data_IF_262551181141
#
_entry.id   IF_262551181141
#
_cell.length_a   1.000
_cell.length_b   1.000
_cell.length_c   1.000
_cell.angle_alpha   90.00
_cell.angle_beta   90.00
_cell.angle_gamma   90.00
#
_symmetry.space_group_name_H-M   'P 1'
#
loop_
_entity.id
_entity.type
_entity.pdbx_description
1 polymer ?
#
# COMPACT_ATOMS: atom_id res chain seq x y z
N UNK A 1 -6.62 -13.89 23.77
CA UNK A 1 -7.32 -13.96 24.90
C UNK A 1 -7.29 -12.30 25.03
N UNK A 2 -8.08 -12.45 26.14
CA UNK A 2 -8.65 -10.82 26.32
C UNK A 2 -7.29 -10.39 26.97
N UNK A 3 -6.66 -8.67 26.72
CA UNK A 3 -5.45 -8.18 26.68
C UNK A 3 -4.48 -8.68 25.94
N UNK A 4 -4.45 -9.52 24.59
CA UNK A 4 -3.39 -10.11 24.39
C UNK A 4 -3.33 -8.72 22.93
N UNK A 5 -1.83 -8.36 22.87
CA UNK A 5 -1.79 -7.86 21.34
C UNK A 5 -1.84 -8.01 20.35
N UNK A 6 -2.24 -7.68 19.50
CA UNK A 6 -2.28 -7.96 17.87
C UNK A 6 -2.04 -7.14 17.06
N UNK A 7 -0.98 -7.42 16.39
CA UNK A 7 0.21 -6.86 15.52
C UNK A 7 -0.40 -7.00 13.86
N UNK A 8 -0.88 -6.14 13.37
CA UNK A 8 -0.90 -7.13 11.58
C UNK A 8 0.30 -6.33 10.78
N UNK A 9 0.96 -7.86 10.15
CA UNK A 9 1.84 -7.70 9.53
C UNK A 9 1.67 -7.56 7.67
N UNK A 10 1.54 -6.08 7.56
CA UNK A 10 1.13 -5.80 6.64
C UNK A 10 2.29 -5.64 5.64
N UNK A 11 3.67 -5.57 6.21
CA UNK A 11 4.84 -6.15 5.05
C UNK A 11 4.59 -7.26 4.82
N UNK A 12 4.56 -8.42 5.53
CA UNK A 12 4.48 -9.53 4.77
C UNK A 12 3.17 -9.92 4.05
N UNK A 13 1.54 -9.21 4.47
CA UNK A 13 0.61 -9.13 3.89
C UNK A 13 0.90 -9.01 2.30
N UNK A 14 1.89 -7.67 1.89
CA UNK A 14 2.25 -7.26 1.09
C UNK A 14 3.17 -7.98 0.35
N UNK A 15 3.79 -8.81 0.70
CA UNK A 15 4.63 -10.08 0.35
C UNK A 15 4.50 -11.19 -0.33
N UNK A 16 2.84 -11.67 0.23
CA UNK A 16 2.39 -12.91 0.10
C UNK A 16 2.40 -13.74 -1.21
N UNK A 17 2.53 -14.57 -1.51
CA UNK A 17 2.54 -15.12 -2.56
C UNK A 17 0.92 -15.80 -3.49
N UNK A 18 0.17 -15.90 -2.40
CA UNK A 18 -1.22 -16.33 -2.46
C UNK A 18 -1.79 -15.63 -2.58
N UNK A 19 -1.83 -13.84 -1.92
CA UNK A 19 -2.65 -13.21 -2.47
C UNK A 19 -1.88 -12.14 -4.06
N UNK A 20 -0.47 -12.45 -3.99
CA UNK A 20 -0.39 -11.59 -4.91
C UNK A 20 0.77 -12.45 -6.30
N UNK A 21 0.61 -13.40 -6.17
CA UNK A 21 1.34 -14.34 -7.22
C UNK A 21 2.55 -14.70 -7.26
N UNK A 22 3.18 -15.69 -7.71
CA UNK A 22 4.52 -16.15 -7.78
C UNK A 22 5.52 -14.74 -7.85
N UNK A 23 5.24 -13.49 -8.84
CA UNK A 23 6.01 -12.43 -8.56
C UNK A 23 5.57 -11.55 -7.72
N UNK A 24 5.17 -11.53 -6.07
CA UNK A 24 4.79 -10.48 -5.11
C UNK A 24 6.20 -9.98 -4.56
N UNK A 25 7.30 -11.01 -5.23
CA UNK A 25 8.38 -10.25 -4.44
C UNK A 25 9.22 -9.07 -5.73
N UNK A 26 8.49 -8.93 -6.86
CA UNK A 26 9.10 -8.19 -7.84
C UNK A 26 8.20 -6.93 -7.88
N UNK A 27 9.21 -5.59 -7.79
CA UNK A 27 8.40 -4.45 -8.20
C UNK A 27 7.91 -4.31 -9.80
N UNK A 28 6.34 -4.12 -9.51
CA UNK A 28 5.41 -4.22 -11.10
C UNK A 28 4.38 -3.26 -10.61
N UNK A 29 4.19 -1.95 -10.61
CA UNK A 29 3.59 -1.17 -10.92
C UNK A 29 2.33 -1.56 -11.48
N UNK A 30 2.65 -1.96 -12.50
CA UNK A 30 1.37 -2.34 -13.87
C UNK A 30 0.19 -3.65 -13.38
N UNK A 31 0.47 -4.42 -12.11
CA UNK A 31 -0.44 -5.11 -11.11
C UNK A 31 -1.14 -3.87 -10.47
N UNK A 32 -1.08 -2.92 -10.10
CA UNK A 32 -2.20 -1.95 -10.18
C UNK A 32 -3.32 -0.94 -11.00
N UNK A 33 -3.34 -1.18 -12.56
CA UNK A 33 -3.26 -0.51 -13.93
C UNK A 33 -4.36 -1.50 -13.57
N UNK A 34 -5.75 -0.80 -14.12
CA UNK A 34 -7.30 -1.01 -14.25
C UNK A 34 -7.76 -1.67 -13.41
N UNK A 35 -7.09 -1.90 -12.11
CA UNK A 35 -7.71 -2.46 -11.02
C UNK A 35 -8.35 -2.11 -10.22
N UNK A 36 -9.44 -2.27 -9.38
CA UNK A 36 -10.35 -1.88 -8.89
C UNK A 36 -10.03 -2.07 -7.34
N UNK A 37 -8.44 -2.25 -7.16
CA UNK A 37 -8.03 -2.16 -5.96
C UNK A 37 -7.78 -0.77 -5.05
N UNK A 38 -8.34 -1.43 -3.77
CA UNK A 38 -8.71 -0.13 -2.90
C UNK A 38 -7.81 0.05 -1.41
N UNK A 39 -6.71 0.61 -1.64
CA UNK A 39 -5.81 1.19 -0.74
C UNK A 39 -6.11 1.56 0.74
N UNK A 40 -7.91 2.06 0.23
CA UNK A 40 -8.56 2.93 1.78
C UNK A 40 -8.74 1.59 2.75
N UNK A 41 -8.51 0.81 2.38
CA UNK A 41 -8.62 -0.39 3.87
C UNK A 41 -9.82 -1.34 3.72
N UNK A 42 -10.64 -1.43 1.97
CA UNK A 42 -11.46 -2.44 1.97
C UNK A 42 -11.15 -3.51 1.66
N UNK A 43 -9.52 -3.51 1.21
CA UNK A 43 -9.04 -4.76 0.34
C UNK A 43 -7.83 -5.29 1.14
N UNK A 44 -7.78 -5.97 1.55
CA UNK A 44 -6.98 -6.91 2.74
C UNK A 44 -5.55 -7.03 2.07
N UNK A 45 -5.49 -7.31 1.09
CA UNK A 45 -4.14 -7.17 0.47
C UNK A 45 -3.13 -6.65 0.25
N UNK A 46 -4.27 -5.34 0.45
CA UNK A 46 -2.83 -4.12 0.33
C UNK A 46 -3.41 -3.13 1.33
N UNK A 47 -2.79 -2.77 2.53
CA UNK A 47 -3.36 -2.12 3.86
C UNK A 47 -2.18 -1.02 4.02
N UNK A 48 -1.48 -0.73 3.19
CA UNK A 48 -0.63 0.56 3.32
C UNK A 48 -0.94 1.51 4.51
N UNK A 49 -2.07 2.04 4.89
CA UNK A 49 -2.54 3.07 5.89
C UNK A 49 -3.58 2.23 6.93
N UNK A 50 -3.62 0.88 6.67
CA UNK A 50 -4.06 0.22 8.13
C UNK A 50 -5.59 0.22 7.08
N UNK A 51 -6.35 -0.04 8.32
CA UNK A 51 -8.10 0.04 8.01
C UNK A 51 -8.67 0.17 9.20
N UNK A 52 -10.39 0.95 9.02
CA UNK A 52 -11.11 0.31 10.04
C UNK A 52 -10.79 1.34 10.65
N UNK A 53 -11.09 1.77 12.50
CA UNK A 53 -11.29 2.74 13.47
C UNK A 53 -10.57 3.54 13.50
N UNK A 54 -9.09 2.61 13.13
CA UNK A 54 -7.75 3.38 13.23
C UNK A 54 -7.01 3.53 11.86
N UNK A 55 -8.23 3.67 11.06
CA UNK A 55 -7.05 4.01 9.86
C UNK A 55 -6.23 5.14 9.89
N UNK A 56 -5.33 5.58 9.10
CA UNK A 56 -4.66 6.70 8.71
C UNK A 56 -5.01 7.76 8.58
N UNK A 57 -5.36 8.66 9.55
CA UNK A 57 -6.19 10.30 9.11
C UNK A 57 -5.20 11.01 8.16
N UNK A 58 -3.96 10.73 7.87
CA UNK A 58 -3.47 11.48 7.14
C UNK A 58 -2.94 10.89 5.59
N UNK A 59 -3.83 9.54 5.06
CA UNK A 59 -3.66 9.02 3.84
C UNK A 59 -3.66 9.98 2.95
N UNK A 60 -4.54 11.39 3.25
CA UNK A 60 -4.39 12.08 1.63
C UNK A 60 -3.81 12.76 1.82
N UNK A 61 -3.01 13.35 2.85
CA UNK A 61 -1.90 14.30 2.50
C UNK A 61 -0.80 13.14 2.19
N UNK A 62 -0.39 12.16 2.84
CA UNK A 62 0.60 11.23 2.24
C UNK A 62 1.26 10.92 0.84
N UNK A 63 -0.67 10.38 0.28
CA UNK A 63 -0.95 10.49 -1.46
C UNK A 63 -0.08 11.35 -2.07
N UNK A 64 -1.02 12.84 -1.75
CA UNK A 64 -0.64 13.95 -2.65
C UNK A 64 1.08 14.42 -2.34
N UNK A 65 1.67 14.26 -1.17
CA UNK A 65 2.81 14.57 -0.91
C UNK A 65 4.00 13.29 -2.49
N UNK A 66 3.33 12.14 -1.62
CA UNK A 66 4.57 11.29 -2.56
C UNK A 66 4.29 11.31 -4.16
N UNK A 67 3.02 11.75 -4.42
CA UNK A 67 2.82 11.78 -6.18
C UNK A 67 3.59 13.51 -6.53
N UNK A 68 3.72 14.38 -5.78
CA UNK A 68 3.80 15.77 -6.01
C UNK A 68 5.20 15.27 -6.50
N UNK A 69 6.18 14.84 -5.21
CA UNK A 69 7.53 14.65 -4.76
C UNK A 69 8.35 14.07 -6.06
N UNK A 70 7.55 12.82 -6.84
CA UNK A 70 7.47 11.44 -7.32
C UNK A 70 7.59 12.38 -8.80
N UNK A 71 6.87 12.93 -9.65
CA UNK A 71 5.81 14.00 -10.45
C UNK A 71 7.42 14.74 -10.58
N UNK A 72 7.76 15.65 -9.70
CA UNK A 72 8.68 16.66 -9.71
C UNK A 72 9.96 16.41 -9.56
N UNK A 73 10.55 15.25 -9.44
CA UNK A 73 11.91 14.48 -9.66
C UNK A 73 11.93 14.04 -10.94
N UNK A 74 10.66 13.37 -11.62
CA UNK A 74 10.97 12.60 -12.95
C UNK A 74 11.01 13.83 -13.87
N UNK A 75 10.20 14.87 -13.41
CA UNK A 75 10.09 15.50 -14.74
C UNK A 75 11.55 16.71 -14.48
N UNK A 76 12.07 16.75 -13.19
CA UNK A 76 12.98 17.76 -13.47
C UNK A 76 14.33 17.31 -13.74
N UNK A 77 14.52 15.79 -13.51
CA UNK A 77 16.07 15.23 -13.62
C UNK A 77 15.95 14.15 -14.42
N UNK A 78 17.26 13.16 -14.95
CA UNK A 78 17.44 12.51 -15.39
C UNK A 78 18.40 12.11 -14.48
N UNK A 79 18.10 10.60 -14.52
CA UNK A 79 18.54 9.65 -13.86
C UNK A 79 19.22 7.96 -14.34
#
# INVERSE_FOLDING_TARGET
>A
PSSSTVLINAYAIARDSSAWGDDALLFRPERFLGTDLDIRGRDFEAVPFGSGRRQCPGMALALTTVHLTLANLLHGFEW
#
